data_IF_987932824608
#
_entry.id   IF_987932824608
#
_cell.length_a   1.000
_cell.length_b   1.000
_cell.length_c   1.000
_cell.angle_alpha   90.00
_cell.angle_beta   90.00
_cell.angle_gamma   90.00
#
_symmetry.space_group_name_H-M   'P 1'
#
loop_
_entity.id
_entity.type
_entity.pdbx_description
1 polymer ?
#
# COMPACT_ATOMS: atom_id res chain seq x y z
N UNK A 1 -3.60 -9.89 2.95
CA UNK A 1 -3.70 -9.18 1.69
C UNK A 1 -3.68 -8.52 2.61
N UNK A 2 -2.61 -7.18 1.50
CA UNK A 2 -2.61 -5.74 2.13
C UNK A 2 -3.69 -4.42 0.92
N UNK A 3 -4.24 -3.92 1.79
CA UNK A 3 -4.72 -2.55 1.37
C UNK A 3 -4.29 -0.91 1.48
N UNK A 4 -3.48 -0.53 0.69
CA UNK A 4 -2.99 0.72 1.22
C UNK A 4 -4.31 1.77 0.82
N UNK A 5 -4.52 2.79 1.33
CA UNK A 5 -5.47 3.58 1.52
C UNK A 5 -5.25 5.11 2.05
N UNK A 6 -5.75 6.59 1.37
CA UNK A 6 -5.46 7.57 1.94
C UNK A 6 -7.08 7.80 2.48
N UNK A 7 -7.01 8.59 3.50
CA UNK A 7 -8.27 8.80 4.00
C UNK A 7 -8.32 10.51 2.86
N UNK A 8 -7.86 11.11 2.33
CA UNK A 8 -7.63 12.22 1.62
C UNK A 8 -8.43 11.92 -0.17
N UNK A 9 -7.73 10.67 -0.26
CA UNK A 9 -8.17 10.00 -1.76
C UNK A 9 -9.42 9.74 -1.77
N UNK A 10 -10.51 10.41 -2.82
CA UNK A 10 -11.37 9.94 -2.86
C UNK A 10 -11.88 8.81 -3.69
N UNK A 11 -10.54 8.37 -4.14
CA UNK A 11 -10.66 7.02 -4.98
C UNK A 11 -10.53 5.94 -3.63
N UNK A 12 -9.72 6.08 -2.35
CA UNK A 12 -9.66 5.20 -1.51
C UNK A 12 -11.12 5.30 -0.18
N UNK A 13 -12.00 6.25 -0.71
CA UNK A 13 -13.15 6.30 0.34
C UNK A 13 -14.24 5.28 -0.68
N UNK A 14 -14.18 5.11 -2.07
CA UNK A 14 -14.87 4.34 -2.63
C UNK A 14 -14.71 2.58 -2.50
N UNK A 15 -13.51 2.30 -1.84
CA UNK A 15 -12.67 1.26 -1.80
C UNK A 15 -13.06 0.60 -0.60
N UNK A 16 -13.12 1.84 0.18
CA UNK A 16 -13.40 1.82 1.62
C UNK A 16 -14.73 1.37 1.77
N UNK A 17 -16.07 1.84 1.13
CA UNK A 17 -17.07 1.60 1.12
C UNK A 17 -17.50 0.08 0.53
N UNK A 18 -16.47 -0.71 -0.24
CA UNK A 18 -16.55 -1.84 -1.20
C UNK A 18 -15.66 -2.64 -0.38
N UNK A 19 -15.11 -2.39 0.66
CA UNK A 19 -14.87 -3.34 1.58
C UNK A 19 -15.43 -3.77 2.52
N UNK A 20 -16.05 -2.45 3.22
CA UNK A 20 -17.17 -2.39 4.49
C UNK A 20 -18.10 -3.21 3.90
N UNK A 21 -18.62 -3.45 2.38
CA UNK A 21 -19.81 -4.07 1.98
C UNK A 21 -19.07 -5.33 1.87
N UNK A 22 -18.23 -5.85 1.46
CA UNK A 22 -17.67 -6.91 1.51
C UNK A 22 -17.14 -7.98 2.52
N UNK A 23 -16.56 -7.32 3.43
CA UNK A 23 -16.08 -8.02 5.00
C UNK A 23 -14.91 -8.36 4.48
N UNK A 24 -14.50 -8.80 5.69
CA UNK A 24 -12.64 -8.84 5.42
C UNK A 24 -13.01 -11.12 5.73
N UNK A 25 -12.30 -10.98 4.61
CA UNK A 25 -12.34 -12.97 4.32
C UNK A 25 -11.75 -13.84 5.51
N UNK A 26 -12.40 -14.64 6.40
CA UNK A 26 -11.55 -14.81 8.04
C UNK A 26 -10.19 -15.79 7.71
N UNK A 27 -10.52 -16.38 6.56
CA UNK A 27 -9.07 -17.36 6.16
C UNK A 27 -8.15 -16.75 5.60
N UNK A 28 -7.86 -15.28 5.19
CA UNK A 28 -6.83 -14.87 4.05
C UNK A 28 -6.09 -13.54 5.43
N UNK A 29 -6.16 -13.16 6.15
CA UNK A 29 -6.36 -12.33 7.64
C UNK A 29 -5.69 -10.89 6.81
N UNK A 30 -7.11 -10.28 6.03
CA UNK A 30 -6.75 -9.19 5.30
C UNK A 30 -6.47 -7.76 6.13
N UNK A 31 -5.50 -6.98 5.55
CA UNK A 31 -4.85 -5.81 6.97
C UNK A 31 -5.21 -4.47 5.69
N UNK A 32 -5.77 -3.81 6.27
CA UNK A 32 -5.69 -2.22 5.52
C UNK A 32 -4.75 -1.18 6.08
N UNK A 33 -3.95 -0.78 5.74
CA UNK A 33 -2.85 0.68 5.69
C UNK A 33 -3.76 1.52 5.37
N UNK A 34 -4.13 2.38 6.38
CA UNK A 34 -4.92 3.53 6.58
C UNK A 34 -4.03 5.08 6.76
N UNK A 35 -3.51 5.53 5.83
CA UNK A 35 -2.78 6.66 5.50
C UNK A 35 -3.60 7.65 5.68
N UNK A 36 -3.80 8.66 7.22
CA UNK A 36 -4.21 9.71 7.47
C UNK A 36 -5.66 9.69 7.40
N UNK A 37 -5.57 8.21 7.83
CA UNK A 37 -7.42 7.68 8.01
C UNK A 37 -7.77 9.09 9.08
N UNK A 38 -9.46 9.35 9.09
CA UNK A 38 -9.82 9.37 10.30
C UNK A 38 -10.59 8.26 11.07
N UNK A 39 -10.80 8.46 12.63
CA UNK A 39 -11.47 7.91 13.25
C UNK A 39 -12.71 6.50 12.62
N UNK A 40 -13.44 7.35 11.80
CA UNK A 40 -14.92 6.85 11.74
C UNK A 40 -14.02 5.64 10.55
N UNK A 41 -13.42 6.29 9.58
CA UNK A 41 -12.91 4.96 8.59
C UNK A 41 -12.18 3.98 9.16
N UNK A 42 -11.58 3.78 9.98
CA UNK A 42 -10.87 3.20 11.25
C UNK A 42 -11.70 2.16 12.00
N UNK A 43 -12.49 2.81 12.23
CA UNK A 43 -14.10 1.76 13.20
C UNK A 43 -14.80 1.02 12.08
N UNK A 44 -14.87 2.00 11.12
CA UNK A 44 -15.78 0.90 10.34
C UNK A 44 -15.29 -0.21 9.32
N UNK A 45 -13.78 -0.10 9.26
CA UNK A 45 -13.21 -1.29 8.55
C UNK A 45 -13.02 -2.61 9.80
N UNK A 46 -12.04 -1.85 10.77
CA UNK A 46 -12.36 -2.61 12.06
C UNK A 46 -13.80 -3.82 12.05
N UNK A 47 -14.94 -2.97 12.15
CA UNK A 47 -16.69 -3.67 12.09
C UNK A 47 -16.76 -4.33 11.16
N UNK A 48 -15.66 -4.24 10.07
CA UNK A 48 -16.25 -5.08 8.70
C UNK A 48 -15.21 -6.32 8.83
N UNK A 49 -14.46 -6.38 9.85
CA UNK A 49 -13.52 -7.51 10.27
C UNK A 49 -11.92 -7.09 9.71
N UNK A 50 -11.53 -5.93 9.23
CA UNK A 50 -10.02 -5.85 8.73
C UNK A 50 -9.32 -5.58 9.72
N UNK A 51 -8.15 -6.26 9.69
CA UNK A 51 -6.87 -5.59 10.53
C UNK A 51 -6.18 -4.26 10.45
N UNK A 52 -6.70 -2.97 10.78
CA UNK A 52 -6.48 -1.97 10.37
C UNK A 52 -5.03 -1.60 10.80
N UNK A 53 -4.17 -0.41 10.21
CA UNK A 53 -2.93 0.22 10.82
C UNK A 53 -3.06 1.22 10.31
N UNK A 54 -3.02 2.36 11.23
CA UNK A 54 -3.07 3.47 10.87
C UNK A 54 -1.75 4.18 10.68
N UNK A 55 -1.45 5.00 9.92
CA UNK A 55 -0.20 5.90 9.58
C UNK A 55 -0.48 7.53 9.69
N UNK A 56 0.42 7.98 9.53
CA UNK A 56 0.81 9.37 8.86
C UNK A 56 1.39 9.54 8.01
N UNK A 57 1.43 10.03 6.62
CA UNK A 57 2.57 10.49 5.61
C UNK A 57 3.95 10.51 6.30
N UNK A 58 4.99 10.56 7.43
CA UNK A 58 5.73 10.76 8.07
C UNK A 58 6.21 9.67 8.20
N UNK A 59 5.70 8.42 8.79
CA UNK A 59 5.19 7.15 9.00
C UNK A 59 5.78 6.58 8.06
N UNK A 60 4.84 6.59 7.28
CA UNK A 60 4.94 6.00 5.81
C UNK A 60 5.68 6.09 5.35
N UNK A 61 6.41 7.14 4.95
CA UNK A 61 7.31 7.74 4.59
C UNK A 61 9.01 7.49 5.34
N UNK A 62 8.64 7.37 6.41
CA UNK A 62 10.18 6.55 7.30
C UNK A 62 9.60 4.78 7.25
N UNK A 63 8.92 4.52 6.83
CA UNK A 63 8.62 2.88 6.78
C UNK A 63 9.01 2.17 5.33
N UNK A 64 8.54 2.88 4.12
CA UNK A 64 8.55 2.48 3.11
C UNK A 64 8.76 3.70 2.15
N UNK A 65 9.56 5.02 2.70
CA UNK A 65 10.33 5.98 1.65
C UNK A 65 11.69 5.25 1.33
N UNK A 66 11.62 4.18 0.33
CA UNK A 66 12.47 4.03 -0.47
C UNK A 66 13.99 3.89 0.28
N UNK A 67 14.24 2.72 0.78
CA UNK A 67 15.67 2.25 0.83
C UNK A 67 16.15 2.31 -0.40
N UNK A 68 16.78 2.98 -0.59
CA UNK A 68 17.57 3.42 -2.06
C UNK A 68 17.52 2.04 -2.92
N UNK A 69 16.71 2.33 -4.36
CA UNK A 69 16.94 1.77 -5.21
C UNK A 69 18.02 0.24 -5.55
N UNK A 70 18.88 -1.13 -5.44
CA UNK A 70 19.70 -1.38 -5.59
C UNK A 70 20.32 -0.53 -6.54
N UNK A 71 21.65 -0.16 -6.44
CA UNK A 71 22.74 0.47 -7.67
C UNK A 71 22.61 -0.56 -8.57
N UNK A 72 21.39 -0.63 -9.56
CA UNK A 72 21.68 -1.76 -10.48
C UNK A 72 23.07 -1.18 -11.57
N UNK A 73 23.90 -2.02 -11.66
CA UNK A 73 24.92 -1.07 -12.65
C UNK A 73 24.43 -1.66 -13.82
N UNK A 74 24.45 -0.17 -14.68
CA UNK A 74 24.08 -0.30 -15.83
C UNK A 74 24.46 -1.53 -16.85
N UNK A 75 24.43 -2.64 -17.17
CA UNK A 75 24.55 -3.64 -18.27
C UNK A 75 25.52 -3.03 -19.23
N UNK A 76 26.56 -3.69 -18.97
CA UNK A 76 27.96 -4.00 -19.98
C UNK A 76 27.87 -3.66 -21.23
N UNK A 77 27.81 -2.52 -22.42
CA UNK A 77 27.60 -2.23 -23.49
C UNK A 77 27.79 -3.86 -23.79
N UNK A 78 26.94 -4.28 -24.97
CA UNK A 78 27.56 -5.21 -25.60
C UNK A 78 28.71 -5.20 -26.99
N UNK A 79 29.42 -5.26 -26.91
CA UNK A 79 31.18 -5.67 -27.74
C UNK A 79 30.35 -5.95 -28.90
N UNK A 80 29.76 -4.91 -29.89
CA UNK A 80 29.66 -5.07 -31.50
C UNK A 80 31.15 -5.74 -31.66
N UNK A 81 31.18 -6.71 -31.94
CA UNK A 81 32.09 -7.81 -32.84
C UNK A 81 32.00 -7.72 -34.09
N UNK A 82 32.37 -5.73 -34.92
CA UNK A 82 32.21 -5.69 -36.00
C UNK A 82 33.41 -6.73 -36.93
N UNK A 83 33.13 -7.42 -37.38
CA UNK A 83 34.00 -7.86 -38.57
C UNK A 83 34.67 -6.93 -39.59
N UNK A 84 35.55 -7.02 -39.29
CA UNK A 84 36.44 -6.88 -40.45
C UNK A 84 37.55 -7.61 -40.50
#
# INVERSE_FOLDING_TARGET
MVHALSGECPCSVSMVDYLVGRRATPAVGEQVLLVDGTARLVASLEAAGFSVVQLDEASLAATYGSRRPPRVRPPRPCRSSGAR
#
